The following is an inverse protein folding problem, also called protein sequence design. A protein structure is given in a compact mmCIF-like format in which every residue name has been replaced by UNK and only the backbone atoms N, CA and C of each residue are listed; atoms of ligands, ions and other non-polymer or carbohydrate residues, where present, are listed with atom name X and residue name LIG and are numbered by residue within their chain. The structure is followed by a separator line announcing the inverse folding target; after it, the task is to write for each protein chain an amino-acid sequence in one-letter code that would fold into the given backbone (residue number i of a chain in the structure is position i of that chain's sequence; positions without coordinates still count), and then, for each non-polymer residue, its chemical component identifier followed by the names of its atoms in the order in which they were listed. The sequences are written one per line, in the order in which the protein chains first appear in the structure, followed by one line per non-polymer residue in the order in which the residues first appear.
data_IF_709344521269
#
_entry.id   IF_709344521269
#
_cell.length_a   1.000
_cell.length_b   1.000
_cell.length_c   1.000
_cell.angle_alpha   90.00
_cell.angle_beta   90.00
_cell.angle_gamma   90.00
#
_symmetry.space_group_name_H-M   'P 1'
#
loop_
_entity.id
_entity.type
_entity.pdbx_description
1 polymer ?
#
# COMPACT_ATOMS: atom_id res chain seq x y z
N UNK A 1 3.72 -21.29 -11.72
CA UNK A 1 4.02 -20.57 -10.05
C UNK A 1 3.03 -20.64 -9.28
N UNK A 2 3.15 -20.96 -8.00
CA UNK A 2 1.83 -21.18 -7.35
C UNK A 2 1.38 -20.28 -6.29
N UNK A 3 1.33 -19.10 -6.92
CA UNK A 3 0.82 -18.07 -5.57
C UNK A 3 -0.13 -17.89 -5.06
N UNK A 4 0.16 -18.04 -3.35
CA UNK A 4 -1.11 -18.24 -3.11
C UNK A 4 -1.60 -16.40 -2.61
N UNK A 5 -0.64 -15.46 -2.28
CA UNK A 5 -1.60 -14.30 -3.06
C UNK A 5 -1.07 -13.35 -4.46
N UNK A 6 -1.78 -12.94 -4.56
CA UNK A 6 -1.81 -12.06 -6.00
C UNK A 6 -2.26 -10.70 -4.90
N UNK A 7 -1.21 -9.61 -6.11
CA UNK A 7 -1.06 -8.01 -6.11
C UNK A 7 -2.45 -7.47 -7.61
N UNK A 8 -3.28 -6.86 -6.82
CA UNK A 8 -4.00 -6.03 -7.76
C UNK A 8 -3.05 -4.96 -8.79
N UNK A 9 -3.19 -5.06 -9.79
CA UNK A 9 -2.45 -4.10 -11.01
C UNK A 9 -3.16 -2.55 -10.25
N UNK A 10 -2.62 -2.24 -9.15
CA UNK A 10 -3.23 -1.05 -8.94
C UNK A 10 -2.54 0.02 -8.19
N UNK A 11 -0.83 -0.14 -8.42
CA UNK A 11 -0.06 0.35 -7.19
C UNK A 11 -0.13 1.81 -7.58
N UNK A 12 -0.10 2.66 -8.61
CA UNK A 12 -0.30 3.80 -8.89
C UNK A 12 -1.46 4.46 -8.74
N UNK A 13 -2.84 3.96 -8.12
CA UNK A 13 -4.26 3.65 -8.18
C UNK A 13 -4.73 5.19 -7.68
N UNK A 14 -4.21 6.22 -6.81
CA UNK A 14 -4.55 6.98 -6.22
C UNK A 14 -4.67 8.10 -7.42
N UNK A 15 -5.51 9.44 -6.93
CA UNK A 15 -5.88 10.55 -7.69
C UNK A 15 -4.16 11.24 -8.49
N UNK A 16 -3.87 11.57 -7.14
CA UNK A 16 -2.33 11.53 -7.52
C UNK A 16 -1.27 11.27 -8.77
N UNK A 17 -1.39 9.71 -8.49
CA UNK A 17 -0.34 9.21 -9.62
C UNK A 17 -1.22 8.99 -10.57
N UNK A 18 -2.96 8.78 -11.21
CA UNK A 18 -3.54 8.64 -12.01
C UNK A 18 -3.67 10.20 -12.48
N UNK A 19 -3.68 11.51 -11.91
CA UNK A 19 -3.16 12.97 -12.44
C UNK A 19 -2.30 12.75 -13.55
N UNK A 20 -1.45 12.12 -13.57
CA UNK A 20 -0.09 12.07 -14.54
C UNK A 20 -0.25 11.54 -15.62
N UNK A 21 -1.61 11.31 -15.78
CA UNK A 21 -2.20 10.27 -17.23
C UNK A 21 -3.92 11.05 -17.49
N UNK A 22 -3.83 12.01 -16.67
CA UNK A 22 -5.30 12.64 -16.72
C UNK A 22 -6.15 11.90 -16.36
N UNK A 23 -6.07 10.84 -15.65
CA UNK A 23 -7.15 9.58 -15.27
C UNK A 23 -7.40 9.81 -13.53
N UNK A 24 -7.43 11.27 -12.86
CA UNK A 24 -7.57 11.35 -11.49
C UNK A 24 -8.92 10.88 -11.33
N UNK A 25 -10.26 11.73 -12.05
CA UNK A 25 -11.66 11.28 -12.12
C UNK A 25 -12.24 9.67 -12.04
N UNK A 26 -11.08 8.92 -12.03
CA UNK A 26 -11.33 7.40 -12.60
C UNK A 26 -10.44 6.67 -11.63
N UNK A 27 -10.89 7.07 -10.10
CA UNK A 27 -9.31 6.36 -9.21
C UNK A 27 -10.45 5.23 -9.10
N UNK A 28 -11.76 5.59 -8.57
CA UNK A 28 -12.68 4.05 -8.02
C UNK A 28 -12.76 3.26 -9.41
N UNK A 29 -13.15 3.43 -10.20
CA UNK A 29 -13.08 2.72 -11.52
C UNK A 29 -12.21 1.74 -11.79
N UNK A 30 -11.16 2.35 -12.01
CA UNK A 30 -9.77 1.54 -12.11
C UNK A 30 -9.31 0.94 -10.97
N UNK A 31 -9.55 1.03 -10.09
CA UNK A 31 -9.25 0.54 -8.70
C UNK A 31 -10.19 -0.81 -8.68
N UNK A 32 -11.69 -0.71 -8.88
CA UNK A 32 -12.47 -1.56 -8.61
C UNK A 32 -12.39 -2.90 -9.61
N UNK A 33 -12.49 -2.31 -11.22
CA UNK A 33 -11.69 -3.34 -12.61
C UNK A 33 -10.34 -3.98 -12.00
N UNK A 34 -9.63 -3.04 -11.38
CA UNK A 34 -8.09 -3.92 -11.01
C UNK A 34 -8.86 -5.02 -10.31
N UNK A 35 -9.07 -4.76 -9.01
CA UNK A 35 -9.75 -5.96 -8.39
C UNK A 35 -10.86 -7.25 -8.97
N UNK A 36 -11.20 -6.98 -9.54
CA UNK A 36 -12.46 -7.67 -10.38
C UNK A 36 -11.49 -8.60 -11.36
N UNK A 37 -10.48 -8.19 -11.95
CA UNK A 37 -9.74 -8.79 -12.68
C UNK A 37 -8.93 -9.59 -11.97
N UNK A 38 -8.34 -9.80 -10.85
CA UNK A 38 -7.79 -10.39 -9.71
C UNK A 38 -8.74 -11.66 -9.39
N UNK A 39 -9.37 -11.13 -8.88
CA UNK A 39 -10.73 -12.21 -8.55
C UNK A 39 -11.14 -12.96 -9.76
N UNK A 40 -10.98 -13.01 -10.63
CA UNK A 40 -11.17 -13.83 -11.63
C UNK A 40 -10.63 -14.57 -11.97
N UNK A 41 -9.24 -13.85 -12.02
CA UNK A 41 -8.12 -15.23 -12.14
C UNK A 41 -8.26 -16.01 -10.65
N UNK A 42 -7.85 -15.58 -9.73
CA UNK A 42 -7.89 -16.10 -8.43
C UNK A 42 -8.82 -17.29 -8.09
N UNK A 43 -10.27 -17.23 -8.72
CA UNK A 43 -11.74 -17.76 -8.54
C UNK A 43 -11.58 -19.29 -9.82
N UNK A 44 -9.93 -19.04 -10.43
CA UNK A 44 -9.87 -19.86 -11.57
C UNK A 44 -8.92 -21.03 -10.70
N UNK A 45 -8.00 -20.71 -9.75
CA UNK A 45 -7.19 -21.11 -9.55
C UNK A 45 -7.36 -22.48 -8.91
N UNK A 46 -8.56 -22.97 -8.56
CA UNK A 46 -8.91 -24.37 -8.19
C UNK A 46 -8.46 -24.53 -6.66
N UNK A 47 -7.75 -23.47 -6.05
CA UNK A 47 -7.46 -23.82 -4.44
C UNK A 47 -7.70 -22.12 -3.82
N UNK A 48 -7.88 -21.90 -2.50
CA UNK A 48 -7.90 -20.45 -1.63
C UNK A 48 -6.88 -19.99 -2.76
N UNK A 49 -6.59 -18.41 -3.40
CA UNK A 49 -5.85 -17.39 -3.49
C UNK A 49 -6.40 -15.86 -3.24
N UNK A 50 -5.32 -15.50 -2.22
CA UNK A 50 -5.56 -14.04 -1.58
C UNK A 50 -5.96 -13.35 -2.42
N UNK A 51 -6.53 -12.27 -3.00
CA UNK A 51 -6.38 -11.54 -3.85
C UNK A 51 -6.22 -9.92 -2.88
N UNK A 52 -4.98 -9.24 -2.92
CA UNK A 52 -4.81 -8.29 -2.41
C UNK A 52 -4.12 -7.17 -2.98
N UNK A 53 -5.26 -5.84 -2.89
CA UNK A 53 -5.17 -4.33 -2.96
C UNK A 53 -3.75 -3.89 -3.07
N UNK A 54 -3.07 -4.10 -4.55
CA UNK A 54 -2.29 -3.19 -4.02
C UNK A 54 -2.05 -1.44 -4.32
N UNK A 55 -1.29 -0.93 -3.06
CA UNK A 55 -1.76 0.54 -2.63
C UNK A 55 0.25 1.03 -2.40
N UNK A 56 0.20 1.68 -3.99
CA UNK A 56 1.98 1.94 -3.70
C UNK A 56 1.59 3.73 -3.03
N UNK A 57 2.96 4.27 -3.01
CA UNK A 57 2.19 6.08 -2.31
C UNK A 57 2.28 7.17 -3.66
N UNK A 58 1.09 8.17 -2.42
CA UNK A 58 0.90 9.14 -3.42
C UNK A 58 1.86 9.48 -4.79
N UNK A 59 2.73 10.05 -3.99
CA UNK A 59 4.28 10.30 -5.23
C UNK A 59 4.27 12.24 -4.70
N UNK A 60 3.31 12.61 -3.96
CA UNK A 60 3.35 13.89 -3.34
C UNK A 60 3.97 13.83 -1.50
N UNK A 61 3.91 14.87 -1.37
CA UNK A 61 4.79 14.82 0.16
C UNK A 61 4.31 15.67 1.07
N UNK A 62 3.86 14.93 2.11
CA UNK A 62 3.19 15.90 3.23
C UNK A 62 4.04 17.00 3.75
N UNK A 63 3.06 18.17 4.39
CA UNK A 63 3.67 19.00 4.99
C UNK A 63 4.27 17.86 6.26
N UNK A 64 5.29 19.53 6.88
CA UNK A 64 5.84 20.50 5.86
C UNK A 64 6.37 20.36 4.62
N UNK A 65 6.84 19.37 4.09
CA UNK A 65 7.70 18.98 3.10
C UNK A 65 7.27 19.10 1.93
N UNK A 66 5.87 19.25 1.59
CA UNK A 66 5.13 19.38 0.73
C UNK A 66 3.89 20.04 0.79
N UNK A 67 2.97 20.04 0.00
CA UNK A 67 1.64 20.72 0.40
C UNK A 67 0.49 19.75 0.38
N UNK A 68 0.67 18.74 0.64
CA UNK A 68 -0.61 17.85 0.84
C UNK A 68 -0.46 17.22 2.18
N UNK A 69 -2.21 17.88 2.76
CA UNK A 69 -2.02 17.51 4.24
C UNK A 69 -2.38 16.11 4.71
N UNK A 70 -2.37 15.58 6.29
CA UNK A 70 -2.40 14.13 6.39
C UNK A 70 -3.73 13.59 5.78
N UNK A 71 -4.98 14.76 5.86
CA UNK A 71 -6.32 14.65 5.83
C UNK A 71 -6.62 14.60 4.52
N UNK A 72 -5.69 14.81 3.60
CA UNK A 72 -5.17 14.66 2.16
C UNK A 72 -4.93 13.29 1.34
N UNK A 73 -3.90 13.09 2.39
CA UNK A 73 -3.73 11.90 1.86
C UNK A 73 -4.44 10.30 2.31
N UNK A 74 -4.70 10.47 3.85
CA UNK A 74 -6.19 9.92 4.11
C UNK A 74 -7.11 9.73 2.77
N UNK A 75 -8.11 10.54 2.86
CA UNK A 75 -9.30 10.82 1.77
C UNK A 75 -8.71 9.88 0.15
N UNK A 76 -7.53 10.86 -0.19
CA UNK A 76 -6.73 9.79 -1.65
C UNK A 76 -6.65 8.03 -1.08
N UNK A 77 -6.16 7.75 -0.11
CA UNK A 77 -5.87 6.33 -0.56
C UNK A 77 -7.21 5.69 0.04
N UNK A 78 -8.10 6.20 0.70
CA UNK A 78 -9.32 6.08 1.31
C UNK A 78 -10.68 5.76 0.01
N UNK A 79 -10.27 6.52 -1.19
CA UNK A 79 -11.26 6.63 -2.54
C UNK A 79 -10.52 4.96 -3.15
N UNK A 80 -9.24 5.02 -3.56
CA UNK A 80 -8.22 4.04 -4.04
C UNK A 80 -9.00 2.78 -3.37
N UNK A 81 -8.93 2.39 -1.78
CA UNK A 81 -9.06 1.33 -1.06
C UNK A 81 -10.50 0.97 -1.44
N UNK A 82 -11.37 1.84 -1.24
CA UNK A 82 -13.11 1.78 -1.93
C UNK A 82 -13.31 1.02 -3.03
N UNK A 83 -12.55 1.79 -3.47
CA UNK A 83 -12.36 0.70 -5.51
C UNK A 83 -12.05 -0.87 -5.26
N UNK A 84 -10.68 -0.69 -4.45
CA UNK A 84 -10.31 -2.17 -4.38
C UNK A 84 -11.17 -3.29 -3.91
N UNK A 85 -11.61 -2.65 -2.68
CA UNK A 85 -12.54 -3.65 -1.70
C UNK A 85 -13.68 -4.01 -2.51
N UNK A 86 -14.49 -2.76 -3.34
CA UNK A 86 -15.98 -3.06 -4.00
C UNK A 86 -15.57 -4.22 -5.18
N UNK A 87 -14.21 -4.33 -5.77
CA UNK A 87 -13.57 -5.09 -6.26
C UNK A 87 -13.42 -6.74 -6.49
N UNK A 88 -13.32 -6.91 -4.99
CA UNK A 88 -13.14 -8.20 -4.11
C UNK A 88 -11.58 -8.21 -3.90
N UNK A 89 -11.15 -7.62 -3.59
CA UNK A 89 -9.72 -7.17 -2.59
C UNK A 89 -9.84 -7.72 -0.85
N UNK A 90 -9.36 -8.55 -0.83
CA UNK A 90 -9.56 -9.26 0.55
C UNK A 90 -8.72 -8.56 1.71
N UNK A 91 -7.52 -7.71 0.99
CA UNK A 91 -6.33 -6.93 1.68
C UNK A 91 -5.99 -5.91 1.32
N UNK A 92 -5.62 -4.71 2.28
CA UNK A 92 -5.04 -3.65 1.22
C UNK A 92 -3.37 -3.69 1.73
N UNK A 93 -2.85 -4.03 0.18
CA UNK A 93 -1.12 -4.13 0.36
C UNK A 93 -0.56 -2.94 0.50
N UNK A 94 -0.14 -2.39 1.38
CA UNK A 94 -0.14 -1.15 1.32
C UNK A 94 1.97 -1.23 1.37
N UNK A 95 2.22 -0.75 -0.16
CA UNK A 95 3.63 -1.38 -0.58
C UNK A 95 4.48 -0.28 -1.01
N UNK A 96 5.74 -0.59 -0.59
CA UNK A 96 7.08 0.63 -1.32
C UNK A 96 6.93 1.93 -0.45
N UNK A 97 6.53 2.38 0.69
CA UNK A 97 6.17 3.57 1.48
C UNK A 97 7.66 4.18 1.84
N UNK A 98 7.65 5.24 1.55
CA UNK A 98 9.02 5.66 2.26
C UNK A 98 8.82 6.89 3.28
N UNK A 99 7.29 7.37 3.86
CA UNK A 99 7.38 8.21 4.34
C UNK A 99 6.57 7.18 5.64
N UNK A 100 6.72 7.39 7.26
CA UNK A 100 6.10 6.79 8.28
C UNK A 100 4.26 7.89 8.23
N UNK A 101 4.37 8.96 7.85
CA UNK A 101 3.07 9.80 7.91
C UNK A 101 2.33 9.45 7.06
N UNK A 102 2.54 8.96 5.90
CA UNK A 102 1.83 8.30 4.46
C UNK A 102 1.49 7.16 4.61
N UNK A 103 2.42 6.01 5.34
CA UNK A 103 1.93 4.55 5.65
C UNK A 103 0.53 4.79 6.71
N UNK A 104 0.77 5.62 7.99
CA UNK A 104 0.16 5.56 8.70
C UNK A 104 -1.16 6.21 7.86
N UNK A 105 -1.33 7.36 7.01
CA UNK A 105 -2.92 7.99 6.27
C UNK A 105 -3.19 6.68 5.87
N UNK A 106 -2.49 5.79 5.18
CA UNK A 106 -2.81 4.76 3.64
C UNK A 106 -3.71 3.66 4.95
N UNK A 107 -3.26 2.99 6.35
CA UNK A 107 -3.46 2.54 7.08
C UNK A 107 -4.91 3.28 7.67
N UNK A 108 -4.90 3.96 8.03
CA UNK A 108 -6.35 4.79 8.65
C UNK A 108 -7.58 5.17 7.46
N UNK A 109 -6.87 4.76 6.17
CA UNK A 109 -8.02 5.03 5.02
C UNK A 109 -8.51 3.07 5.25
N UNK A 110 -7.48 2.42 5.40
CA UNK A 110 -7.71 1.31 5.13
C UNK A 110 -9.13 0.82 6.15
N UNK A 111 -8.35 1.10 7.48
CA UNK A 111 -9.19 0.89 8.66
C UNK A 111 -10.63 1.77 8.18
N UNK A 112 -11.04 2.75 7.75
CA UNK A 112 -11.70 3.65 7.72
C UNK A 112 -12.99 3.30 6.79
N UNK A 113 -12.05 2.44 5.48
CA UNK A 113 -12.48 1.38 4.50
C UNK A 113 -13.14 0.12 4.92
N UNK A 114 -12.44 -0.20 6.15
CA UNK A 114 -12.77 -1.33 6.69
C UNK A 114 -12.51 -2.68 5.99
N UNK A 115 -11.31 -2.53 5.22
CA UNK A 115 -10.37 -3.37 4.54
C UNK A 115 -9.11 -4.09 5.79
N UNK A 116 -8.99 -4.98 6.05
CA UNK A 116 -7.58 -5.12 6.97
C UNK A 116 -6.51 -4.75 5.57
N UNK A 117 -4.94 -4.43 6.36
CA UNK A 117 -3.82 -4.08 5.76
C UNK A 117 -2.69 -4.60 6.45
N UNK A 118 -1.60 -4.90 5.21
CA UNK A 118 -0.84 -4.92 5.38
C UNK A 118 0.32 -3.75 5.12
N UNK A 119 1.42 -3.26 5.71
CA UNK A 119 2.27 -2.78 5.02
C UNK A 119 3.94 -3.09 4.87
N UNK A 120 4.53 -1.97 3.55
CA UNK A 120 5.94 -2.81 3.60
C UNK A 120 6.72 -1.06 3.35
N UNK A 121 7.84 -1.06 3.66
CA UNK A 121 9.01 0.00 3.76
C UNK A 121 9.57 -0.43 2.29
N UNK A 122 10.03 0.99 1.71
CA UNK A 122 11.48 0.35 0.63
C UNK A 122 12.38 1.15 1.70
N UNK A 123 13.78 0.15 1.56
CA UNK A 123 14.45 0.40 1.76
C UNK A 123 16.19 0.66 1.31
N UNK A 124 16.96 1.38 1.01
CA UNK A 124 18.05 1.60 0.26
C UNK A 124 19.43 1.14 0.81
N UNK A 125 20.35 0.95 0.23
CA UNK A 125 21.64 0.78 0.71
C UNK A 125 22.13 1.19 2.22
N UNK A 126 21.42 2.59 1.69
CA UNK A 126 22.36 3.24 3.48
C UNK A 126 21.25 2.49 4.67
N UNK A 127 20.08 1.88 4.01
CA UNK A 127 19.59 1.10 5.60
C UNK A 127 18.38 1.97 5.90
N UNK A 128 17.88 3.02 5.30
CA UNK A 128 16.67 3.65 5.50
C UNK A 128 15.78 3.80 4.04
N UNK A 129 14.62 4.07 4.71
CA UNK A 129 14.15 5.09 3.50
C UNK A 129 14.10 5.90 3.15
N UNK A 130 13.27 6.42 1.60
CA UNK A 130 14.31 7.85 1.34
C UNK A 130 13.62 9.29 2.34
N UNK A 131 12.91 8.82 3.05
CA UNK A 131 12.42 9.54 4.32
C UNK A 131 13.00 9.58 5.18
N UNK A 132 14.28 8.67 5.65
CA UNK A 132 14.93 7.95 6.89
C UNK A 132 14.20 7.42 8.01
N UNK A 133 13.15 6.53 7.70
CA UNK A 133 12.32 5.80 8.72
C UNK A 133 13.36 4.55 8.45
N UNK A 134 13.48 4.15 9.53
CA UNK A 134 14.49 2.78 10.19
C UNK A 134 13.89 1.87 10.37
N UNK A 135 14.52 0.63 9.75
CA UNK A 135 13.60 -0.66 9.59
C UNK A 135 13.56 -1.34 10.92
N UNK A 136 13.98 -1.01 12.52
CA UNK A 136 13.92 -1.23 13.57
C UNK A 136 12.09 -0.06 13.88
N UNK A 137 12.09 0.93 13.55
CA UNK A 137 11.69 1.79 14.08
C UNK A 137 9.67 1.44 13.08
N UNK A 138 9.69 0.48 11.76
CA UNK A 138 8.72 0.44 10.82
C UNK A 138 7.69 -0.25 11.72
N UNK A 139 7.50 -1.01 12.65
CA UNK A 139 6.31 -1.21 13.31
C UNK A 139 5.68 -0.56 13.99
N UNK A 140 6.13 0.68 15.10
CA UNK A 140 5.50 1.74 15.39
C UNK A 140 5.02 2.74 14.76
N UNK A 141 4.78 2.69 13.57
CA UNK A 141 4.47 3.57 12.74
C UNK A 141 2.87 3.37 12.66
N UNK A 142 2.45 2.59 12.90
CA UNK A 142 0.71 2.28 13.48
C UNK A 142 0.54 2.48 14.52
N UNK A 143 1.31 2.76 15.34
CA UNK A 143 0.92 2.26 16.93
C UNK A 143 -0.38 3.51 17.35
N UNK A 144 -0.98 3.02 18.26
CA UNK A 144 -2.47 3.95 18.62
C UNK A 144 -3.47 4.35 17.23
N UNK A 145 -3.38 3.30 16.29
CA UNK A 145 -4.38 2.77 15.56
C UNK A 145 -5.52 2.40 15.55
N UNK A 146 -6.74 1.99 15.14
CA UNK A 146 -8.02 1.10 15.80
C UNK A 146 -7.22 -0.18 15.39
N UNK A 147 -6.80 -0.60 14.83
CA UNK A 147 -6.72 -2.03 14.09
C UNK A 147 -5.12 -1.94 13.58
N UNK A 148 -4.81 -2.83 14.61
CA UNK A 148 -3.27 -3.69 13.75
C UNK A 148 -2.96 -4.17 12.47
N UNK A 149 -2.15 -4.03 12.25
CA UNK A 149 -1.43 -4.51 10.32
C UNK A 149 -1.44 -6.18 10.32
N UNK A 150 -1.96 -6.69 9.40
CA UNK A 150 -1.97 -8.11 8.99
C UNK A 150 -0.46 -8.40 8.93
N UNK A 151 0.24 -7.33 8.80
CA UNK A 151 2.12 -8.08 8.48
C UNK A 151 2.47 -6.42 8.20
N UNK A 152 4.18 -6.62 8.47
CA UNK A 152 4.73 -5.53 8.46
C UNK A 152 6.05 -5.92 7.82
N UNK A 153 6.48 -5.77 6.72
CA UNK A 153 7.67 -6.33 5.87
C UNK A 153 8.45 -4.92 5.09
N UNK A 154 9.59 -5.34 4.18
CA UNK A 154 9.80 -4.30 3.55
C UNK A 154 9.67 -5.23 1.77
N UNK A 155 9.52 -4.03 1.04
CA UNK A 155 9.34 -4.78 -0.62
C UNK A 155 10.15 -3.64 -1.07
N UNK A 156 10.76 -3.87 -2.79
CA UNK A 156 11.24 -3.34 -3.47
C UNK A 156 12.89 -3.20 -3.12
N UNK A 157 14.18 -2.46 -3.82
CA UNK A 157 15.32 -1.76 -3.01
C UNK A 157 15.63 -3.30 -4.44
N UNK A 158 17.32 -2.79 -3.40
CA UNK A 158 18.38 -3.38 -3.88
C UNK A 158 18.70 -4.83 -3.88
N UNK A 159 18.21 -5.90 -3.65
CA UNK A 159 18.29 -7.04 -3.66
C UNK A 159 17.62 -7.97 -2.40
N UNK A 160 18.02 -9.33 -2.16
CA UNK A 160 17.56 -10.18 -1.43
C UNK A 160 18.19 -10.07 -0.31
N UNK A 161 19.86 -9.49 -0.37
CA UNK A 161 20.95 -9.65 0.55
C UNK A 161 20.25 -8.03 1.42
N UNK A 162 20.18 -7.21 1.30
CA UNK A 162 19.25 -5.96 1.18
C UNK A 162 18.44 -5.77 2.20
N UNK A 163 17.43 -6.97 1.75
CA UNK A 163 15.73 -6.95 2.17
C UNK A 163 16.01 -7.99 3.36
N UNK A 164 17.07 -8.80 3.41
CA UNK A 164 17.11 -9.49 4.40
C UNK A 164 17.85 -8.98 5.93
N UNK A 165 18.89 -8.21 5.74
CA UNK A 165 19.79 -7.14 6.78
C UNK A 165 18.55 -6.23 6.97
N UNK A 166 17.34 -5.75 6.08
CA UNK A 166 16.42 -4.54 7.08
C UNK A 166 15.80 -5.23 7.51
N UNK A 167 15.35 -6.69 7.37
CA UNK A 167 14.69 -7.74 8.19
C UNK A 167 15.11 -7.89 9.38
N UNK A 168 16.24 -8.02 8.82
CA UNK A 168 17.05 -8.69 10.31
C UNK A 168 17.47 -7.43 11.60
N UNK A 169 17.02 -6.17 11.18
CA UNK A 169 16.99 -4.93 11.92
C UNK A 169 15.56 -4.53 12.55
N UNK A 170 14.10 -5.37 11.88
CA UNK A 170 13.08 -4.53 12.29
C UNK A 170 12.53 -5.37 13.53
#
# INVERSE_FOLDING_TARGET
AGADIILTNSFGGTRHRLKLHHAQDRVHALNKRAAELARAVAGRAGRKVIVAGSVGPTGELLVPLGAMTYDEAVDAFAEQIEGLKEGGAEVAWIETMSAPDEIRAAAEAAIRVGLPYTYTGSFDTAGRTMMGLLPRDIHGVTDGLSQAPLGVGANCGVGASDILASLLDM
#
